data_IF_435724051394
#
_entry.id   IF_435724051394
#
_cell.length_a   1.000
_cell.length_b   1.000
_cell.length_c   1.000
_cell.angle_alpha   90.00
_cell.angle_beta   90.00
_cell.angle_gamma   90.00
#
_symmetry.space_group_name_H-M   'P 1'
#
loop_
_entity.id
_entity.type
_entity.pdbx_description
1 polymer ?
#
# COMPACT_ATOMS: atom_id res chain seq x y z
N UNK A 1 -20.25 13.59 2.50
CA UNK A 1 -18.78 14.23 2.59
C UNK A 1 -18.11 14.13 1.41
N UNK A 2 -17.44 14.91 0.98
CA UNK A 2 -17.03 15.61 0.07
C UNK A 2 -15.65 14.98 -0.56
N UNK A 3 -16.03 14.08 -1.60
CA UNK A 3 -15.35 13.33 -2.22
C UNK A 3 -14.58 13.93 -3.26
N UNK A 4 -14.22 15.03 -3.43
CA UNK A 4 -13.48 15.50 -4.46
C UNK A 4 -12.21 15.31 -4.05
N UNK A 5 -11.74 14.24 -4.92
CA UNK A 5 -10.13 13.99 -4.79
C UNK A 5 -9.78 14.50 -6.53
N UNK A 6 -10.53 15.66 -7.01
CA UNK A 6 -10.36 16.04 -8.13
C UNK A 6 -8.69 16.73 -8.32
N UNK A 7 -7.91 16.97 -7.34
CA UNK A 7 -6.44 17.52 -7.25
C UNK A 7 -5.96 16.31 -6.84
N UNK A 8 -6.08 15.24 -6.96
CA UNK A 8 -5.39 13.67 -6.52
C UNK A 8 -5.64 13.74 -4.44
N UNK A 9 -5.10 12.54 -4.51
CA UNK A 9 -4.80 12.55 -2.69
C UNK A 9 -3.36 13.16 -2.54
N UNK A 10 -3.29 14.14 -1.63
CA UNK A 10 -2.35 13.90 -0.43
C UNK A 10 -1.44 12.99 0.19
N UNK A 11 -0.67 12.20 0.04
CA UNK A 11 0.03 11.08 0.61
C UNK A 11 0.68 11.68 2.14
N UNK A 12 -0.16 10.42 3.10
CA UNK A 12 0.20 10.73 4.65
C UNK A 12 1.94 11.20 5.00
N UNK A 13 3.17 10.37 3.93
CA UNK A 13 4.20 10.94 3.91
C UNK A 13 4.80 11.13 2.00
N UNK A 14 5.22 12.77 2.68
CA UNK A 14 6.17 12.98 1.54
C UNK A 14 7.40 12.71 1.01
N UNK A 15 7.20 11.31 0.75
CA UNK A 15 8.30 10.72 -0.21
C UNK A 15 8.58 10.73 -1.54
N UNK A 16 9.73 10.49 -1.74
CA UNK A 16 9.93 11.07 -3.50
C UNK A 16 11.48 9.54 -3.53
N UNK A 17 10.98 8.76 -4.30
CA UNK A 17 12.00 8.19 -5.11
C UNK A 17 13.00 9.03 -6.18
N UNK A 18 12.55 9.74 -7.00
CA UNK A 18 13.32 10.71 -7.44
C UNK A 18 14.18 11.69 -6.91
N UNK A 19 13.91 11.85 -5.72
CA UNK A 19 14.27 13.06 -4.56
C UNK A 19 15.80 12.62 -4.51
N UNK A 20 16.95 12.69 -4.76
CA UNK A 20 18.51 12.43 -4.41
C UNK A 20 19.03 12.59 -2.93
N UNK A 21 17.52 13.63 -2.48
CA UNK A 21 18.47 13.87 -0.65
C UNK A 21 17.34 12.83 0.49
N UNK A 22 16.82 11.96 -0.89
CA UNK A 22 16.02 10.99 0.18
C UNK A 22 16.21 9.45 -0.71
N UNK A 23 16.49 9.28 -1.68
CA UNK A 23 17.15 8.27 -2.23
C UNK A 23 18.49 8.48 -2.73
N UNK A 24 19.70 8.35 -2.19
CA UNK A 24 20.93 8.98 -2.44
C UNK A 24 21.74 7.91 -3.44
N UNK A 25 20.96 6.64 -3.46
CA UNK A 25 21.82 5.82 -4.54
C UNK A 25 21.53 5.83 -5.80
N UNK A 26 20.31 6.95 -5.97
CA UNK A 26 19.47 6.98 -7.30
C UNK A 26 19.25 5.65 -8.16
N UNK A 27 19.09 4.30 -6.89
CA UNK A 27 18.77 3.45 -7.73
C UNK A 27 17.12 2.93 -7.36
N UNK A 28 16.60 2.77 -9.14
CA UNK A 28 15.15 2.29 -8.72
C UNK A 28 15.06 0.90 -8.72
N UNK A 29 14.95 -0.01 -7.90
CA UNK A 29 15.14 -1.52 -7.44
C UNK A 29 13.94 -2.15 -8.47
N UNK A 30 13.67 -3.05 -8.85
CA UNK A 30 12.75 -4.07 -9.31
C UNK A 30 11.73 -4.31 -8.09
N UNK A 31 10.28 -3.69 -8.91
CA UNK A 31 9.04 -4.01 -7.96
C UNK A 31 9.11 -5.20 -7.23
N UNK A 32 8.82 -5.36 -5.52
CA UNK A 32 9.10 -6.57 -5.05
C UNK A 32 10.10 -6.77 -4.32
N UNK A 33 11.34 -6.42 -4.89
CA UNK A 33 12.85 -5.69 -3.66
C UNK A 33 12.72 -5.31 -2.54
N UNK A 34 12.24 -6.21 -1.31
CA UNK A 34 12.38 -5.12 -0.32
C UNK A 34 13.33 -3.89 -0.29
N UNK A 35 14.32 -3.52 -0.52
CA UNK A 35 15.14 -2.42 -0.65
C UNK A 35 14.74 -1.61 -1.43
N UNK A 36 13.81 -1.76 -2.27
CA UNK A 36 13.18 -0.87 -3.14
C UNK A 36 12.14 -0.16 -2.44
N UNK A 37 12.74 1.28 -3.00
CA UNK A 37 12.74 2.87 -1.93
C UNK A 37 11.21 2.98 -1.07
N UNK A 38 9.57 2.95 -2.66
CA UNK A 38 9.08 2.83 -1.58
C UNK A 38 8.65 1.66 -0.95
N UNK A 39 8.72 0.90 -0.89
CA UNK A 39 8.19 -0.73 -0.18
C UNK A 39 9.05 -0.87 0.72
N UNK A 40 10.68 -0.23 0.46
CA UNK A 40 11.06 -0.24 2.08
C UNK A 40 10.73 0.50 3.02
N UNK A 41 10.70 1.96 2.46
CA UNK A 41 9.82 2.89 3.70
C UNK A 41 8.24 2.11 4.00
N UNK A 42 7.47 1.61 3.18
CA UNK A 42 6.39 1.24 3.87
C UNK A 42 6.13 -0.45 4.69
N UNK A 43 7.37 -1.10 4.28
CA UNK A 43 7.65 -2.22 5.14
C UNK A 43 8.23 -1.55 6.65
N UNK A 44 9.34 -0.39 6.76
CA UNK A 44 9.63 0.32 7.73
C UNK A 44 8.69 0.91 8.72
N UNK A 45 7.67 1.73 8.00
CA UNK A 45 6.27 1.70 8.75
C UNK A 45 5.75 0.38 9.31
N UNK A 46 5.47 -0.04 8.86
CA UNK A 46 4.57 -1.51 9.19
C UNK A 46 5.62 -2.35 10.19
N UNK A 47 6.49 -2.14 10.27
CA UNK A 47 7.36 -2.73 11.51
C UNK A 47 7.76 -2.21 12.55
N UNK A 48 7.66 -0.94 12.28
CA UNK A 48 8.11 0.01 13.54
C UNK A 48 9.40 0.42 13.56
N UNK A 49 10.45 0.36 12.91
CA UNK A 49 11.45 0.56 13.03
C UNK A 49 11.85 2.28 12.56
N UNK A 50 11.07 3.33 12.16
CA UNK A 50 11.12 4.49 12.30
C UNK A 50 10.15 5.46 12.93
N UNK A 51 10.10 4.98 14.10
CA UNK A 51 9.03 5.99 14.92
C UNK A 51 9.07 7.14 15.12
N UNK A 52 8.62 8.09 14.07
CA UNK A 52 9.01 9.90 13.91
C UNK A 52 7.81 9.78 13.82
N UNK A 53 6.42 9.65 14.38
CA UNK A 53 5.35 9.23 13.81
C UNK A 53 4.36 9.49 15.23
N UNK A 54 3.97 11.34 15.08
CA UNK A 54 3.03 11.97 16.43
C UNK A 54 2.24 11.43 17.06
N UNK A 55 1.98 10.31 18.77
CA UNK A 55 0.92 10.43 18.72
C UNK A 55 -0.46 9.24 18.30
N UNK A 56 -0.04 8.44 17.73
CA UNK A 56 -0.97 7.21 17.48
C UNK A 56 -2.29 7.08 18.55
N UNK A 57 -2.95 7.84 19.07
CA UNK A 57 -4.33 7.26 19.90
C UNK A 57 -5.30 6.81 18.37
N UNK A 58 -5.13 5.46 18.94
CA UNK A 58 -6.71 5.01 18.62
C UNK A 58 -6.43 3.33 18.29
N UNK A 59 -7.02 3.09 19.02
CA UNK A 59 -7.40 1.30 19.41
C UNK A 59 -7.41 0.43 18.11
N UNK A 60 -6.74 -0.08 17.75
CA UNK A 60 -6.78 -1.15 16.14
C UNK A 60 -7.86 -2.21 16.95
N UNK A 61 -8.49 -1.95 15.69
CA UNK A 61 -9.98 -2.78 15.62
C UNK A 61 -9.41 -4.28 14.60
N UNK A 62 -9.91 -5.17 15.30
CA UNK A 62 -9.88 -6.11 14.84
C UNK A 62 -10.17 -6.34 13.61
N UNK A 63 -8.85 -6.85 12.45
CA UNK A 63 -9.13 -7.00 11.35
C UNK A 63 -10.44 -8.30 10.94
N UNK A 64 -11.23 -8.06 10.73
CA UNK A 64 -12.75 -9.20 10.27
C UNK A 64 -11.89 -10.36 9.32
N UNK A 65 -11.86 -11.17 9.71
CA UNK A 65 -11.73 -12.57 8.76
C UNK A 65 -12.65 -13.09 8.48
N UNK A 66 -13.32 -12.09 7.37
CA UNK A 66 -14.79 -13.09 6.64
C UNK A 66 -14.78 -12.50 4.96
N UNK A 67 -13.83 -11.50 5.13
CA UNK A 67 -14.03 -10.83 3.20
C UNK A 67 -13.25 -12.16 2.35
N UNK A 68 -13.77 -12.18 1.07
CA UNK A 68 -12.75 -12.14 -0.08
C UNK A 68 -11.42 -12.49 0.04
N UNK A 69 -10.49 -12.32 0.29
CA UNK A 69 -9.30 -12.17 -0.30
C UNK A 69 -9.12 -12.58 -1.61
N UNK A 70 -8.95 -11.31 -2.58
CA UNK A 70 -8.75 -11.73 -3.85
C UNK A 70 -7.41 -11.94 -3.93
N UNK A 71 -7.72 -13.37 -4.55
CA UNK A 71 -5.86 -14.14 -4.67
C UNK A 71 -5.68 -13.32 -6.36
N UNK A 72 -4.45 -13.41 -5.91
CA UNK A 72 -3.52 -12.34 -7.04
C UNK A 72 -3.09 -13.40 -8.48
N UNK A 73 -3.55 -14.76 -8.74
CA UNK A 73 -3.40 -16.13 -9.02
C UNK A 73 -4.72 -15.61 -10.09
N UNK A 74 -5.74 -14.96 -10.28
CA UNK A 74 -7.07 -14.57 -10.66
C UNK A 74 -6.41 -13.85 -11.51
N UNK A 75 -5.93 -12.95 -11.79
CA UNK A 75 -5.49 -11.37 -11.94
C UNK A 75 -4.53 -12.48 -13.42
N UNK A 76 -4.46 -13.69 -13.58
CA UNK A 76 -3.08 -13.94 -14.27
C UNK A 76 -4.21 -14.64 -15.37
N UNK A 77 -4.86 -15.43 -14.81
CA UNK A 77 -6.26 -16.11 -15.49
C UNK A 77 -7.24 -15.20 -16.57
N UNK A 78 -7.24 -14.09 -15.93
CA UNK A 78 -8.14 -13.00 -16.74
C UNK A 78 -7.78 -11.74 -17.26
N UNK A 79 -6.07 -11.74 -17.27
CA UNK A 79 -5.53 -10.49 -18.26
C UNK A 79 -5.85 -9.20 -17.65
N UNK A 80 -5.91 -9.59 -16.12
CA UNK A 80 -5.95 -8.08 -15.68
C UNK A 80 -7.15 -7.43 -15.43
N UNK A 81 -8.63 -8.39 -16.07
CA UNK A 81 -9.78 -7.87 -15.79
C UNK A 81 -10.18 -8.18 -14.32
N UNK A 82 -10.49 -7.88 -13.47
CA UNK A 82 -11.03 -7.70 -12.45
C UNK A 82 -12.75 -8.44 -12.20
N UNK A 83 -12.50 -10.08 -11.67
CA UNK A 83 -14.01 -10.34 -11.85
C UNK A 83 -14.53 -9.90 -10.17
N UNK A 84 -16.16 -9.34 -11.07
CA UNK A 84 -16.88 -9.45 -9.74
C UNK A 84 -16.48 -11.13 -9.24
N UNK A 85 -16.98 -11.16 -7.39
CA UNK A 85 -17.48 -12.60 -7.48
C UNK A 85 -18.74 -13.49 -7.29
N UNK A 86 -18.37 -14.04 -7.82
CA UNK A 86 -20.47 -14.72 -7.88
C UNK A 86 -20.52 -14.99 -6.83
N UNK A 87 -21.77 -14.28 -6.48
CA UNK A 87 -22.10 -14.95 -5.49
C UNK A 87 -23.23 -15.95 -5.43
N UNK A 88 -22.68 -16.70 -4.30
CA UNK A 88 -23.00 -18.06 -3.90
C UNK A 88 -24.82 -18.01 -3.43
N UNK A 89 -25.68 -17.93 -4.48
CA UNK A 89 -26.92 -18.48 -3.76
C UNK A 89 -26.82 -19.54 -2.86
N UNK A 90 -27.42 -19.79 -1.86
CA UNK A 90 -27.51 -20.82 -0.70
C UNK A 90 -28.54 -21.78 -0.93
#
# INVERSE_FOLDING_TARGET
MNDDYSAGFKPDIEWNEYDLTQNPTDALLPLGDPDEFMLGKAISLITGINRSARSMNTLSQPIMRGESVYQSTERHATGGMLMVPEEKNN
#
